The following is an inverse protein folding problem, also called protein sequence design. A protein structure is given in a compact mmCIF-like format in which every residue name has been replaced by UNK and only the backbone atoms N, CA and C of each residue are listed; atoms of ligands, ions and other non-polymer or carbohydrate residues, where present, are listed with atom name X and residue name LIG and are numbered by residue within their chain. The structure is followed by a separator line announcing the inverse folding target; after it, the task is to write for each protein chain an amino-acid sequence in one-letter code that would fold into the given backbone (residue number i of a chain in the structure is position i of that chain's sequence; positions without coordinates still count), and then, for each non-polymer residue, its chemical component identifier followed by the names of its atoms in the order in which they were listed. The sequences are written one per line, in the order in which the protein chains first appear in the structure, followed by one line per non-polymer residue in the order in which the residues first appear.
data_IF_249423493416
#
_entry.id   IF_249423493416
#
_cell.length_a   1.000
_cell.length_b   1.000
_cell.length_c   1.000
_cell.angle_alpha   90.00
_cell.angle_beta   90.00
_cell.angle_gamma   90.00
#
_symmetry.space_group_name_H-M   'P 1'
#
loop_
_entity.id
_entity.type
_entity.pdbx_description
1 polymer ?
#
# COMPACT_ATOMS: atom_id res chain seq x y z
N UNK A 1 -3.64 -20.98 8.04
CA UNK A 1 -2.12 -20.44 7.40
C UNK A 1 -0.73 -20.37 8.35
N UNK A 2 0.22 -20.73 7.57
CA UNK A 2 1.54 -20.83 7.61
C UNK A 2 1.95 -20.19 8.89
N UNK A 3 2.61 -19.67 9.92
CA UNK A 3 3.38 -19.13 10.49
C UNK A 3 4.25 -17.95 9.37
N UNK A 4 4.30 -17.05 10.24
CA UNK A 4 5.66 -15.57 9.45
C UNK A 4 6.66 -16.42 9.57
N UNK A 5 7.27 -17.35 10.53
CA UNK A 5 8.35 -18.09 10.68
C UNK A 5 8.58 -19.15 9.55
N UNK A 6 7.68 -20.18 9.98
CA UNK A 6 7.43 -21.08 9.01
C UNK A 6 7.53 -20.72 7.50
N UNK A 7 6.94 -19.65 6.81
CA UNK A 7 6.91 -18.41 5.48
C UNK A 7 8.27 -18.44 5.36
N UNK A 8 9.48 -17.46 6.48
CA UNK A 8 10.78 -17.49 6.04
C UNK A 8 10.94 -18.56 5.59
N UNK A 9 10.89 -19.92 6.31
CA UNK A 9 12.22 -20.89 6.76
C UNK A 9 11.80 -21.74 4.75
N UNK A 10 10.38 -21.39 4.76
CA UNK A 10 9.99 -22.21 3.38
C UNK A 10 10.74 -21.72 2.46
N UNK A 11 11.24 -20.35 2.30
CA UNK A 11 12.10 -20.23 1.60
C UNK A 11 13.81 -20.07 1.99
N UNK A 12 13.88 -21.25 2.62
CA UNK A 12 15.58 -21.39 3.23
C UNK A 12 15.82 -20.06 3.49
N UNK A 13 15.43 -19.56 4.70
CA UNK A 13 16.00 -18.24 5.45
C UNK A 13 15.55 -17.86 7.13
N UNK A 14 16.76 -18.17 7.51
CA UNK A 14 16.40 -17.93 9.11
C UNK A 14 15.91 -16.23 9.66
N UNK A 15 14.88 -16.11 10.22
CA UNK A 15 14.48 -14.96 10.44
C UNK A 15 15.70 -13.98 11.03
N UNK A 16 16.40 -14.71 12.61
CA UNK A 16 17.48 -13.72 13.04
C UNK A 16 18.40 -13.08 12.77
N UNK A 17 19.03 -14.18 11.20
CA UNK A 17 20.40 -13.65 9.96
C UNK A 17 19.63 -12.19 9.79
N UNK A 18 18.50 -12.00 9.13
CA UNK A 18 17.77 -11.41 8.63
C UNK A 18 18.01 -9.29 8.91
N UNK A 19 18.11 -8.77 7.83
CA UNK A 19 18.03 -7.42 8.47
C UNK A 19 16.77 -6.82 8.14
N UNK A 20 16.02 -5.73 8.93
CA UNK A 20 14.84 -5.21 9.40
C UNK A 20 14.39 -4.88 7.42
N UNK A 21 14.95 -4.76 6.88
CA UNK A 21 14.98 -4.35 5.05
C UNK A 21 14.51 -5.95 4.73
N UNK A 22 15.15 -7.03 4.51
CA UNK A 22 14.31 -8.01 4.44
C UNK A 22 13.62 -8.85 4.91
N UNK A 23 13.49 -8.39 6.17
CA UNK A 23 12.11 -8.60 6.86
C UNK A 23 11.13 -8.15 6.40
N UNK A 24 10.70 -6.84 6.07
CA UNK A 24 9.58 -6.44 5.52
C UNK A 24 8.96 -6.67 4.46
N UNK A 25 9.99 -7.18 3.47
CA UNK A 25 9.60 -7.60 2.14
C UNK A 25 9.54 -8.74 2.25
N UNK A 26 9.54 -9.62 2.83
CA UNK A 26 8.85 -11.10 3.42
C UNK A 26 8.10 -10.59 3.91
N UNK A 27 8.00 -10.00 4.80
CA UNK A 27 5.97 -9.70 5.22
C UNK A 27 4.85 -9.07 4.58
N UNK A 28 5.46 -7.80 3.36
CA UNK A 28 5.00 -7.52 2.36
C UNK A 28 4.41 -8.46 1.54
N UNK A 29 4.99 -10.05 1.08
CA UNK A 29 4.87 -10.90 0.53
C UNK A 29 3.60 -11.55 1.08
N UNK A 30 4.19 -12.37 2.37
CA UNK A 30 3.40 -12.92 3.26
C UNK A 30 1.67 -12.66 3.38
N UNK A 31 1.73 -10.89 3.11
CA UNK A 31 0.32 -10.63 3.71
C UNK A 31 -0.32 -9.50 2.32
N UNK A 32 0.52 -9.87 0.96
CA UNK A 32 0.12 -9.85 -0.21
C UNK A 32 -0.80 -11.16 -0.20
N UNK A 33 -0.20 -12.12 0.08
CA UNK A 33 -0.85 -14.01 -0.43
C UNK A 33 -1.58 -14.44 0.44
N UNK A 34 -1.52 -13.58 1.77
CA UNK A 34 -2.51 -13.66 2.77
C UNK A 34 -3.97 -13.15 2.44
N UNK A 35 -3.94 -12.11 1.72
CA UNK A 35 -4.69 -11.31 1.15
C UNK A 35 -5.93 -11.65 -0.28
N UNK A 36 -4.66 -12.34 -1.01
CA UNK A 36 -5.31 -12.11 -2.22
C UNK A 36 -6.27 -13.45 -2.40
N UNK A 37 -6.44 -14.55 -1.95
CA UNK A 37 -7.83 -15.39 -1.70
C UNK A 37 -8.68 -14.73 -1.39
N UNK A 38 -9.32 -13.18 -0.73
CA UNK A 38 -9.45 -12.84 -0.40
C UNK A 38 -10.89 -11.95 -1.25
N UNK A 39 -12.49 -12.58 -1.56
CA UNK A 39 -12.86 -11.81 -3.03
C UNK A 39 -13.60 -10.65 -1.88
N UNK A 40 -13.44 -9.56 -3.25
CA UNK A 40 -14.60 -8.62 -3.11
C UNK A 40 -15.44 -8.44 -2.40
N UNK A 41 -15.91 -7.07 -2.19
CA UNK A 41 -17.04 -7.21 -1.09
C UNK A 41 -17.69 -6.78 -2.47
N UNK A 42 -18.99 -7.73 -3.14
CA UNK A 42 -20.15 -7.48 -3.71
C UNK A 42 -21.14 -7.38 -3.31
N UNK A 43 -21.87 -6.41 -3.40
CA UNK A 43 -23.39 -6.06 -3.23
C UNK A 43 -24.09 -5.44 -4.53
N UNK A 44 -25.60 -5.16 -5.03
CA UNK A 44 -26.14 -4.56 -6.14
C UNK A 44 -25.74 -2.98 -5.99
N UNK A 45 -25.68 -2.48 -4.83
CA UNK A 45 -25.15 -1.40 -5.28
C UNK A 45 -23.72 -0.99 -5.19
N UNK A 46 -22.75 -0.41 -5.74
CA UNK A 46 -21.13 0.11 -5.57
C UNK A 46 -21.43 1.28 -5.47
N UNK A 47 -20.27 1.91 -4.22
CA UNK A 47 -20.25 3.08 -3.98
C UNK A 47 -18.57 3.58 -4.96
N UNK A 48 -18.40 4.45 -5.38
CA UNK A 48 -16.99 4.96 -6.28
C UNK A 48 -16.71 6.24 -5.07
N UNK A 49 -15.66 6.14 -4.76
CA UNK A 49 -15.45 6.95 -3.98
C UNK A 49 -14.36 7.65 -4.52
N UNK A 50 -14.25 9.05 -5.44
CA UNK A 50 -13.22 9.55 -6.47
C UNK A 50 -12.83 10.91 -5.59
N UNK A 51 -11.30 10.71 -5.27
CA UNK A 51 -10.52 11.40 -5.40
C UNK A 51 -9.12 11.65 -5.49
N UNK A 52 -8.68 13.18 -5.46
CA UNK A 52 -7.34 13.33 -6.13
C UNK A 52 -6.16 12.89 -5.22
N UNK A 53 -6.58 12.71 -3.94
CA UNK A 53 -5.40 12.07 -2.82
C UNK A 53 -6.14 10.84 -1.85
N UNK A 54 -5.44 9.89 -1.55
CA UNK A 54 -5.69 9.13 -0.70
C UNK A 54 -4.52 9.05 0.47
N UNK A 55 -4.39 9.91 1.43
CA UNK A 55 -3.44 9.80 2.64
C UNK A 55 -3.66 8.55 3.11
N UNK A 56 -3.35 7.04 3.00
CA UNK A 56 -3.41 6.02 3.80
C UNK A 56 -2.28 5.62 4.77
N UNK A 57 -1.23 6.47 4.68
CA UNK A 57 -0.03 5.92 5.67
C UNK A 57 0.38 4.84 5.32
N UNK A 58 1.47 3.93 6.42
CA UNK A 58 1.88 3.16 5.94
C UNK A 58 0.76 1.94 6.33
N UNK A 59 1.13 0.78 5.31
CA UNK A 59 0.26 -0.10 5.39
C UNK A 59 0.67 -1.93 5.76
N UNK A 60 1.46 -1.93 6.57
CA UNK A 60 2.09 -3.09 7.10
C UNK A 60 1.50 -3.38 8.24
N UNK A 61 1.32 -2.63 9.18
CA UNK A 61 0.50 -2.96 10.75
C UNK A 61 -0.94 -2.92 10.12
N UNK A 62 -1.33 -2.05 9.72
CA UNK A 62 -2.69 -2.31 8.91
C UNK A 62 -3.03 -3.33 8.70
N UNK A 63 -2.21 -3.53 7.65
CA UNK A 63 -2.38 -5.23 7.05
C UNK A 63 -2.87 -6.15 8.03
N UNK A 64 -1.58 -6.30 9.11
CA UNK A 64 -1.51 -7.19 9.98
C UNK A 64 -2.71 -7.51 10.77
N UNK A 65 -3.02 -6.05 11.63
CA UNK A 65 -3.87 -6.20 12.00
C UNK A 65 -5.26 -6.26 11.91
N UNK A 66 -5.52 -5.95 10.16
CA UNK A 66 -7.19 -6.15 9.81
C UNK A 66 -6.98 -7.45 9.45
N UNK A 67 -5.75 -8.80 9.38
CA UNK A 67 -5.54 -9.96 9.11
C UNK A 67 -6.14 -10.59 10.32
N UNK A 68 -5.52 -9.94 11.35
CA UNK A 68 -5.86 -10.25 13.12
C UNK A 68 -4.69 -10.98 13.10
N UNK A 69 -3.74 -10.84 12.47
CA UNK A 69 -2.03 -11.79 12.73
C UNK A 69 -0.90 -10.78 13.19
N UNK A 70 -1.52 -9.79 14.09
CA UNK A 70 -0.36 -8.62 14.30
C UNK A 70 0.39 -9.32 15.24
N UNK A 71 -0.38 -9.50 16.57
CA UNK A 71 -0.24 -9.98 17.67
C UNK A 71 1.05 -11.44 17.46
N UNK A 72 0.97 -12.53 16.71
CA UNK A 72 1.67 -12.96 16.33
C UNK A 72 3.07 -13.11 15.81
N UNK A 73 2.29 -12.20 14.49
CA UNK A 73 4.28 -11.18 13.98
C UNK A 73 4.98 -10.98 14.61
N UNK A 74 4.28 -10.31 15.52
CA UNK A 74 4.86 -9.09 17.13
C UNK A 74 5.74 -10.09 17.91
N UNK A 75 5.10 -11.41 18.16
CA UNK A 75 5.67 -12.56 19.13
C UNK A 75 7.01 -13.32 18.25
N UNK A 76 6.51 -13.60 16.75
CA UNK A 76 7.52 -14.67 16.18
C UNK A 76 8.63 -13.20 16.05
N UNK A 77 8.99 -12.05 15.73
CA UNK A 77 9.60 -11.12 15.47
C UNK A 77 10.64 -11.16 16.49
N UNK A 78 10.00 -10.96 18.03
CA UNK A 78 10.03 -10.98 19.56
C UNK A 78 11.43 -11.81 19.90
N UNK A 79 10.71 -13.42 19.75
CA UNK A 79 11.71 -14.45 19.60
C UNK A 79 12.83 -14.68 18.69
N UNK A 80 12.63 -13.80 17.65
CA UNK A 80 13.95 -13.98 16.47
C UNK A 80 14.85 -12.84 16.89
N UNK A 81 14.82 -12.04 18.13
CA UNK A 81 15.57 -10.66 18.81
C UNK A 81 15.61 -9.45 17.77
N UNK A 82 14.13 -9.39 17.03
CA UNK A 82 13.38 -8.43 16.13
C UNK A 82 12.40 -7.59 16.59
N UNK A 83 12.13 -6.53 16.10
CA UNK A 83 11.40 -5.52 16.69
C UNK A 83 10.72 -4.73 15.70
N UNK A 84 9.53 -5.25 16.02
CA UNK A 84 8.16 -5.15 14.57
C UNK A 84 8.20 -3.45 14.37
N UNK A 85 8.61 -2.35 15.10
CA UNK A 85 8.33 -1.04 15.10
C UNK A 85 9.42 -0.71 14.13
N UNK A 86 10.90 -1.50 14.47
CA UNK A 86 12.38 -1.08 13.41
C UNK A 86 11.87 -1.69 11.72
N UNK A 87 10.88 -2.92 11.87
CA UNK A 87 10.21 -3.46 10.70
C UNK A 87 9.72 -2.37 9.74
N UNK A 88 8.66 -1.93 10.77
CA UNK A 88 7.85 -0.44 10.10
C UNK A 88 8.23 0.68 9.94
N UNK A 89 9.60 0.81 10.19
CA UNK A 89 10.36 2.32 10.12
C UNK A 89 10.81 2.21 8.68
N UNK A 90 10.80 1.02 8.14
CA UNK A 90 11.85 0.78 6.81
C UNK A 90 10.79 1.16 5.41
N UNK A 91 9.29 0.61 5.81
CA UNK A 91 8.30 1.02 5.06
C UNK A 91 8.66 2.38 4.36
N UNK A 92 8.52 2.32 3.29
CA UNK A 92 8.21 3.88 2.28
C UNK A 92 6.59 4.50 2.50
N UNK A 93 6.64 5.76 2.96
CA UNK A 93 5.17 5.89 3.07
C UNK A 93 4.47 6.10 1.97
N UNK A 94 3.60 5.65 1.23
CA UNK A 94 2.80 6.57 0.27
C UNK A 94 2.58 7.39 -0.06
N UNK A 95 2.77 8.10 -1.31
CA UNK A 95 2.83 9.45 -1.60
C UNK A 95 1.78 10.02 -2.47
N UNK A 96 0.66 9.35 -1.32
CA UNK A 96 -0.81 9.15 -2.75
C UNK A 96 -1.86 10.37 -1.98
N UNK A 97 -1.39 11.76 -1.23
CA UNK A 97 -2.03 12.76 -0.61
C UNK A 97 -1.13 13.44 0.33
N UNK A 98 -1.54 14.46 1.13
CA UNK A 98 -1.12 15.53 1.81
C UNK A 98 -1.75 15.87 3.24
N UNK A 99 -3.17 15.76 3.10
CA UNK A 99 -3.61 16.84 4.26
C UNK A 99 -4.97 15.88 4.42
N UNK A 100 -6.00 16.51 4.86
CA UNK A 100 -7.75 16.18 5.65
C UNK A 100 -8.53 15.70 4.45
N UNK A 101 -8.01 15.95 3.03
CA UNK A 101 -8.92 15.86 1.97
C UNK A 101 -8.64 14.02 1.59
N UNK A 102 -7.03 14.29 1.28
CA UNK A 102 -6.54 12.87 1.26
C UNK A 102 -6.78 11.89 2.84
N UNK A 103 -7.31 12.26 4.01
CA UNK A 103 -6.97 11.27 5.14
C UNK A 103 -8.47 11.18 5.06
N UNK A 104 -9.43 12.06 4.92
CA UNK A 104 -10.75 11.89 4.97
C UNK A 104 -10.93 10.89 3.68
N UNK A 105 -10.87 11.07 2.55
CA UNK A 105 -11.13 9.66 1.89
C UNK A 105 -10.52 8.10 2.10
N UNK A 106 -9.22 8.05 2.63
CA UNK A 106 -8.41 6.98 2.91
C UNK A 106 -9.32 6.51 4.36
N UNK A 107 -10.01 6.99 5.16
CA UNK A 107 -10.88 6.79 5.95
C UNK A 107 -12.27 5.93 5.94
N UNK A 108 -12.32 6.61 4.46
CA UNK A 108 -14.25 6.10 3.88
C UNK A 108 -13.40 5.16 3.41
N UNK A 109 -12.58 4.56 2.48
CA UNK A 109 -12.54 3.38 2.04
C UNK A 109 -12.29 2.44 3.07
N UNK A 110 -11.30 2.64 4.08
CA UNK A 110 -11.34 1.35 5.37
C UNK A 110 -12.53 1.18 5.53
N UNK A 111 -13.32 2.25 5.99
CA UNK A 111 -14.52 2.17 6.67
C UNK A 111 -15.30 1.04 5.84
N UNK A 112 -15.70 1.67 4.64
CA UNK A 112 -16.52 0.69 3.33
C UNK A 112 -16.01 -0.87 3.62
N UNK A 113 -14.31 -1.19 3.65
CA UNK A 113 -13.82 -1.98 3.31
C UNK A 113 -14.48 -2.78 4.76
N UNK A 114 -14.31 -2.52 5.71
CA UNK A 114 -14.50 -2.65 7.53
C UNK A 114 -16.06 -3.67 7.53
N UNK A 115 -17.11 -2.11 6.87
CA UNK A 115 -18.25 -2.75 7.23
C UNK A 115 -19.02 -3.49 6.33
N UNK A 116 -18.28 -4.10 4.82
CA UNK A 116 -18.38 -5.06 3.57
C UNK A 116 -19.13 -4.68 2.89
N UNK A 117 -19.30 -2.50 2.64
CA UNK A 117 -19.95 -2.26 1.55
C UNK A 117 -19.43 -2.58 0.23
N UNK A 118 -20.13 -2.93 -0.46
CA UNK A 118 -19.25 -2.69 -1.61
C UNK A 118 -18.76 -1.01 -2.55
N UNK A 119 -17.25 -1.15 -2.18
CA UNK A 119 -16.47 0.08 -2.25
C UNK A 119 -15.41 0.28 -3.03
N UNK A 120 -15.28 1.13 -3.60
CA UNK A 120 -13.99 1.24 -4.63
C UNK A 120 -13.59 2.64 -4.55
N UNK A 121 -12.37 3.01 -4.21
CA UNK A 121 -11.38 4.22 -4.60
C UNK A 121 -11.08 4.08 -5.97
N UNK A 122 -11.02 5.48 -6.02
CA UNK A 122 -10.42 6.02 -7.51
C UNK A 122 -9.95 7.34 -7.36
N UNK A 123 -8.46 7.13 -7.64
CA UNK A 123 -7.31 8.61 -7.66
C UNK A 123 -6.07 8.53 -8.56
N UNK A 124 -5.53 9.38 -8.21
CA UNK A 124 -4.43 9.32 -9.20
C UNK A 124 -2.90 8.48 -8.40
N UNK A 125 -2.42 8.16 -9.02
CA UNK A 125 -0.53 7.48 -8.59
C UNK A 125 0.29 7.93 -9.20
N UNK A 126 0.58 8.87 -8.11
CA UNK A 126 2.05 10.14 -8.20
C UNK A 126 2.85 9.35 -7.80
N UNK A 127 3.67 9.62 -9.50
CA UNK A 127 5.19 8.65 -9.72
C UNK A 127 6.10 9.30 -8.41
N UNK A 128 6.13 10.67 -8.63
CA UNK A 128 7.42 11.76 -8.05
C UNK A 128 6.00 11.98 -6.77
N UNK A 129 6.11 11.43 -5.24
CA UNK A 129 5.16 11.94 -3.94
C UNK A 129 5.51 13.33 -3.77
N UNK A 130 5.19 13.38 -2.65
CA UNK A 130 5.49 14.96 -2.69
C UNK A 130 6.95 15.11 -2.22
N UNK A 131 7.98 16.33 -1.90
CA UNK A 131 8.75 16.72 -2.21
C UNK A 131 9.16 15.87 -0.66
N UNK A 132 10.33 15.35 -0.71
CA UNK A 132 11.60 15.08 0.25
C UNK A 132 12.69 15.99 0.84
N UNK A 133 12.25 16.77 2.08
CA UNK A 133 13.07 17.81 2.57
C UNK A 133 14.26 17.52 3.03
N UNK A 134 15.19 17.64 2.61
CA UNK A 134 16.95 17.94 3.06
C UNK A 134 17.11 19.16 3.58
N UNK A 135 18.11 19.09 4.21
CA UNK A 135 19.02 20.28 4.49
C UNK A 135 20.34 20.04 4.20
N UNK A 136 20.34 21.36 3.45
CA UNK A 136 22.04 21.29 2.57
C UNK A 136 22.58 22.90 3.09
N UNK A 137 23.89 22.79 2.90
CA UNK A 137 24.66 24.09 3.34
C UNK A 137 23.45 25.19 4.72
N UNK A 138 22.93 24.45 5.78
CA UNK A 138 21.65 25.13 6.66
C UNK A 138 21.06 25.60 6.43
N UNK A 139 20.73 24.87 4.89
CA UNK A 139 18.86 25.66 3.81
C UNK A 139 18.44 24.00 3.58
N UNK A 140 17.13 24.43 4.02
CA UNK A 140 16.26 23.30 3.75
C UNK A 140 15.48 23.44 2.06
N UNK A 141 15.81 22.33 1.66
CA UNK A 141 16.12 22.17 -0.10
C UNK A 141 15.16 20.71 0.34
N UNK A 142 14.22 21.02 -1.19
CA UNK A 142 13.08 20.10 -1.40
C UNK A 142 14.11 19.29 -2.70
N UNK A 143 13.93 18.05 -2.66
CA UNK A 143 14.38 16.50 -3.62
C UNK A 143 13.03 15.98 -3.97
N UNK A 144 13.28 15.35 -4.90
CA UNK A 144 11.96 14.13 -5.61
C UNK A 144 11.78 13.23 -4.64
N UNK A 145 10.72 12.70 -4.21
CA UNK A 145 10.25 11.68 -3.65
C UNK A 145 10.09 10.49 -4.43
N UNK A 146 10.91 9.71 -5.07
CA UNK A 146 10.49 8.54 -5.59
C UNK A 146 10.17 7.32 -4.33
N UNK A 147 8.85 7.21 -4.58
CA UNK A 147 8.23 6.15 -3.52
C UNK A 147 7.62 5.14 -3.61
N UNK A 148 7.30 4.70 -4.89
CA UNK A 148 7.06 3.13 -5.97
C UNK A 148 8.54 2.85 -6.28
N UNK A 149 8.63 1.77 -5.56
CA UNK A 149 9.69 0.40 -6.09
C UNK A 149 8.60 -0.59 -6.17
N UNK A 150 9.96 -1.38 -6.97
CA UNK A 150 9.48 -2.44 -7.33
C UNK A 150 8.81 -3.77 -6.78
N UNK A 151 8.87 -3.46 -5.71
CA UNK A 151 8.16 -4.38 -4.51
C UNK A 151 7.39 -3.31 -3.15
N UNK A 152 6.40 -3.12 -4.03
CA UNK A 152 5.55 -2.13 -3.47
C UNK A 152 3.84 -2.89 -2.74
N UNK A 153 3.06 -2.09 -2.05
CA UNK A 153 1.49 -3.03 -2.18
C UNK A 153 0.87 -2.40 -3.50
N UNK A 154 1.07 -1.98 -4.18
CA UNK A 154 0.54 -1.61 -5.62
C UNK A 154 0.74 -2.87 -6.20
N UNK A 155 -0.36 -3.28 -7.22
CA UNK A 155 -0.78 -4.20 -8.17
C UNK A 155 -0.86 -3.41 -9.58
N UNK A 156 0.64 -3.57 -10.14
CA UNK A 156 -0.31 -3.10 -11.86
C UNK A 156 -1.49 -4.26 -12.47
N UNK A 157 -1.99 -3.58 -12.60
CA UNK A 157 -3.09 -4.20 -14.03
C UNK A 157 -2.86 -4.13 -15.00
N UNK A 158 -3.68 -4.99 -16.48
CA UNK A 158 -3.52 -5.15 -17.61
C UNK A 158 -4.44 -4.27 -18.10
N UNK A 159 -5.42 -3.06 -17.08
CA UNK A 159 -6.12 -2.32 -17.50
C UNK A 159 -5.63 -1.01 -17.86
N UNK A 160 -5.43 -0.68 -19.15
CA UNK A 160 -5.55 1.11 -19.28
C UNK A 160 -6.37 1.59 -20.20
N UNK A 161 -6.23 2.85 -20.02
CA UNK A 161 -7.30 3.90 -20.77
C UNK A 161 -6.50 4.57 -21.00
N UNK A 162 -6.69 5.00 -22.64
CA UNK A 162 -6.22 6.47 -23.42
C UNK A 162 -7.11 7.71 -22.56
N UNK A 163 -5.91 8.74 -22.41
CA UNK A 163 -6.93 10.03 -21.40
C UNK A 163 -6.68 11.07 -22.81
N UNK A 164 -7.51 11.76 -23.44
CA UNK A 164 -7.26 12.94 -24.50
C UNK A 164 -7.38 14.03 -23.72
N UNK A 165 -6.38 14.64 -24.23
CA UNK A 165 -5.68 16.21 -23.99
C UNK A 165 -6.04 16.74 -24.79
N UNK A 166 -5.70 18.43 -25.13
CA UNK A 166 -6.29 19.15 -26.12
C UNK A 166 -5.48 18.79 -27.19
N UNK A 167 -3.95 18.61 -26.90
CA UNK A 167 -3.57 18.34 -28.16
C UNK A 167 -2.47 17.26 -28.39
N UNK A 168 -2.86 16.02 -27.24
CA UNK A 168 -2.23 15.12 -26.72
C UNK A 168 -2.56 14.03 -26.07
N UNK A 169 -2.69 12.65 -26.34
CA UNK A 169 -3.25 11.72 -25.97
C UNK A 169 -2.17 11.15 -24.76
N UNK A 170 -2.31 10.54 -23.67
CA UNK A 170 -1.57 10.03 -22.05
C UNK A 170 -2.23 8.48 -22.66
N UNK A 171 -1.72 7.64 -22.09
CA UNK A 171 -1.78 6.28 -21.87
C UNK A 171 -1.91 5.87 -20.13
N UNK A 172 -3.06 5.84 -19.82
CA UNK A 172 -3.06 5.39 -18.58
C UNK A 172 -3.06 4.31 -17.93
N UNK A 173 -2.17 3.47 -17.20
CA UNK A 173 -2.71 2.17 -16.32
C UNK A 173 -2.66 2.26 -15.30
N UNK A 174 -4.11 1.14 -14.52
CA UNK A 174 -4.61 1.28 -13.74
C UNK A 174 -3.70 0.16 -12.84
N UNK A 175 -3.79 1.14 -11.69
CA UNK A 175 -2.88 0.05 -10.66
C UNK A 175 -3.66 0.34 -9.62
N UNK A 176 -3.30 -0.74 -8.65
CA UNK A 176 -4.77 -1.18 -8.01
C UNK A 176 -3.69 -1.53 -5.99
N UNK A 177 -4.53 -1.38 -5.34
CA UNK A 177 -3.96 -1.50 -3.57
C UNK A 177 -5.62 -1.82 -3.35
N UNK A 178 -4.87 -3.26 -2.06
CA UNK A 178 -5.94 -4.09 -1.92
C UNK A 178 -6.35 -3.17 -0.49
N UNK A 179 -7.59 -2.96 0.01
CA UNK A 179 -8.23 -1.98 1.28
C UNK A 179 -8.30 -3.49 1.95
N UNK A 180 -7.89 -4.08 3.19
CA UNK A 180 -8.73 -4.94 4.27
C UNK A 180 -9.46 -4.37 4.79
N UNK A 181 -10.73 -4.79 5.14
CA UNK A 181 -11.37 -4.81 6.48
C UNK A 181 -11.38 -5.30 7.70
N UNK A 182 -10.96 -4.53 8.99
CA UNK A 182 -11.02 -5.34 10.23
C UNK A 182 -11.32 -6.48 10.21
N UNK A 183 -10.69 -7.65 10.79
CA UNK A 183 -10.68 -9.00 10.73
C UNK A 183 -11.76 -9.42 9.67
N UNK A 184 -12.07 -9.05 8.53
CA UNK A 184 -12.85 -9.39 7.12
C UNK A 184 -12.35 -10.31 6.31
N UNK A 185 -13.50 -11.43 5.56
CA UNK A 185 -12.72 -12.07 4.69
C UNK A 185 -13.00 -11.50 3.37
N UNK A 186 -13.57 -10.58 3.40
CA UNK A 186 -13.72 -9.60 1.83
C UNK A 186 -12.54 -8.20 2.26
N UNK A 187 -12.52 -8.02 0.94
CA UNK A 187 -11.49 -6.76 0.37
C UNK A 187 -12.02 -6.07 -0.33
N UNK A 188 -12.06 -4.49 -0.16
CA UNK A 188 -11.98 -3.42 -0.92
C UNK A 188 -11.04 -2.86 -1.99
N UNK A 189 -11.16 -2.49 -3.26
CA UNK A 189 -9.93 -2.22 -3.76
C UNK A 189 -9.77 -0.28 -4.07
N UNK A 190 -8.22 -0.03 -3.84
CA UNK A 190 -8.04 2.04 -4.40
C UNK A 190 -7.55 1.52 -5.46
N UNK A 191 -8.13 1.94 -6.64
CA UNK A 191 -7.97 2.01 -7.84
C UNK A 191 -7.02 3.57 -8.39
N UNK A 192 -5.58 3.32 -9.07
CA UNK A 192 -5.19 4.38 -8.93
C UNK A 192 -4.64 3.93 -10.30
N UNK A 193 -4.80 5.78 -11.40
CA UNK A 193 -4.25 5.76 -12.42
C UNK A 193 -2.95 6.36 -12.38
N UNK A 194 -2.38 5.75 -13.48
CA UNK A 194 -0.97 5.87 -13.65
C UNK A 194 -0.37 6.12 -14.83
N UNK A 195 0.37 7.06 -15.06
CA UNK A 195 0.69 7.61 -16.25
C UNK A 195 1.92 7.80 -16.46
N UNK A 196 2.89 6.94 -17.40
CA UNK A 196 4.00 7.10 -17.93
C UNK A 196 4.68 7.22 -19.22
N UNK A 197 5.76 7.96 -19.34
CA UNK A 197 6.34 8.85 -18.59
C UNK A 197 4.96 9.84 -18.32
N UNK A 198 5.75 10.44 -16.63
CA UNK A 198 4.85 11.61 -16.39
C UNK A 198 5.63 13.00 -17.39
N UNK A 199 4.37 13.61 -17.18
CA UNK A 199 4.78 15.22 -17.88
C UNK A 199 5.89 15.82 -17.88
N UNK A 200 6.31 15.45 -16.42
CA UNK A 200 7.55 15.78 -15.44
C UNK A 200 8.73 15.31 -15.09
N UNK A 201 8.86 14.49 -16.07
CA UNK A 201 10.06 13.34 -16.10
C UNK A 201 11.17 14.02 -17.81
#
# INVERSE_FOLDING_TARGET
MATFTQYVEAKNKNLKDLSNEEIYYLLLEFVKEAAAPKPKNDSKRKVYYISAEFLIGKLLSNNLINLGIYKDVKAELAAAGKSISEVEDVEPEPSLGNGGLGRLASCFIDSMATLGINGEGVGLNYHCGLFKQVFKDNKQEAEPNYWIEDQSWLVPTDISYDVPFKNFTLKSRLDRLDILGYKKETKNYLCLLYTSPSPRD
#
